data_IF_541530710980
#
_entry.id   IF_541530710980
#
_cell.length_a   1.000
_cell.length_b   1.000
_cell.length_c   1.000
_cell.angle_alpha   90.00
_cell.angle_beta   90.00
_cell.angle_gamma   90.00
#
_symmetry.space_group_name_H-M   'P 1'
#
loop_
_entity.id
_entity.type
_entity.pdbx_description
1 polymer ?
#
# COMPACT_ATOMS: atom_id res chain seq x y z
N UNK A 1 -5.58 2.37 -13.89
CA UNK A 1 -6.49 1.24 -13.23
C UNK A 1 -5.75 -0.22 -13.96
N UNK A 2 -4.42 0.10 -14.95
CA UNK A 2 -3.34 -1.12 -15.49
C UNK A 2 -2.17 -1.59 -14.50
N UNK A 3 -1.48 -0.34 -13.42
CA UNK A 3 -1.49 0.06 -12.18
C UNK A 3 -1.88 -1.05 -11.29
N UNK A 4 -3.34 -1.44 -11.14
CA UNK A 4 -3.56 -2.13 -9.91
C UNK A 4 -4.05 -3.56 -10.64
N UNK A 5 -3.78 -3.80 -11.81
CA UNK A 5 -3.90 -4.85 -12.83
C UNK A 5 -2.28 -5.68 -12.50
N UNK A 6 -1.61 -4.89 -12.93
CA UNK A 6 -0.09 -5.33 -13.01
C UNK A 6 0.85 -5.35 -11.75
N UNK A 7 0.00 -5.06 -10.51
CA UNK A 7 0.77 -5.30 -9.39
C UNK A 7 0.58 -6.92 -8.59
N UNK A 8 1.28 -7.31 -8.53
CA UNK A 8 1.11 -9.00 -7.94
C UNK A 8 0.95 -8.67 -6.40
N UNK A 9 -0.64 -9.51 -6.15
CA UNK A 9 -1.10 -9.42 -4.99
C UNK A 9 -1.58 -10.63 -4.88
N UNK A 10 -0.89 -12.14 -4.83
CA UNK A 10 -1.25 -13.51 -4.59
C UNK A 10 -1.28 -13.44 -3.04
N UNK A 11 -2.75 -14.17 -2.43
CA UNK A 11 -3.15 -14.01 -1.44
C UNK A 11 -2.21 -14.37 0.07
N UNK A 12 -1.31 -14.70 0.33
CA UNK A 12 -0.32 -14.70 0.69
C UNK A 12 1.54 -14.36 0.61
N UNK A 13 1.52 -13.30 -0.65
CA UNK A 13 2.23 -12.32 -0.69
C UNK A 13 1.94 -11.22 0.14
N UNK A 14 1.75 -10.77 1.18
CA UNK A 14 1.40 -9.87 1.99
C UNK A 14 2.28 -8.58 2.35
N UNK A 15 3.03 -8.34 0.87
CA UNK A 15 4.05 -7.42 0.33
C UNK A 15 3.61 -6.85 -0.70
N UNK A 16 2.93 -7.95 -1.37
CA UNK A 16 2.30 -7.30 -3.30
C UNK A 16 1.04 -7.00 -2.80
N UNK A 17 0.32 -7.23 -1.52
CA UNK A 17 -1.50 -7.11 -1.14
C UNK A 17 -0.77 -5.85 -0.74
N UNK A 18 -0.05 -5.47 -0.51
CA UNK A 18 0.06 -4.31 0.55
C UNK A 18 0.65 -2.58 -0.91
N UNK A 19 1.43 -3.20 -1.56
CA UNK A 19 1.46 -2.28 -2.80
C UNK A 19 -0.10 -2.15 -3.39
N UNK A 20 -0.54 -3.21 -3.58
CA UNK A 20 -2.21 -3.02 -4.36
C UNK A 20 -2.70 -2.05 -3.55
N UNK A 21 -2.27 -1.77 -2.25
CA UNK A 21 -3.50 -0.99 -1.26
C UNK A 21 -3.14 0.27 -1.30
N UNK A 22 -1.76 0.49 -1.72
CA UNK A 22 -0.99 1.80 -2.05
C UNK A 22 -1.49 2.74 -2.97
N UNK A 23 -1.47 1.64 -4.05
CA UNK A 23 -2.26 2.19 -5.32
C UNK A 23 -3.83 2.74 -5.21
N UNK A 24 -4.32 1.99 -4.61
CA UNK A 24 -6.15 2.24 -4.17
C UNK A 24 -5.92 3.99 -3.28
N UNK A 25 -5.08 3.53 -2.11
CA UNK A 25 -4.74 4.90 -1.47
C UNK A 25 -4.59 5.83 -2.29
N UNK A 26 -3.68 6.31 -2.81
CA UNK A 26 -2.91 7.17 -3.63
C UNK A 26 -4.04 7.76 -4.93
N UNK A 27 -4.49 6.21 -5.65
CA UNK A 27 -5.91 6.78 -6.20
C UNK A 27 -7.09 7.34 -5.68
N UNK A 28 -7.77 7.15 -4.59
CA UNK A 28 -8.40 7.45 -3.55
C UNK A 28 -8.17 8.92 -3.17
N UNK A 29 -6.65 9.45 -2.87
CA UNK A 29 -6.56 10.55 -2.59
C UNK A 29 -6.35 11.95 -3.52
N UNK A 30 -6.29 11.47 -4.86
CA UNK A 30 -6.34 11.82 -6.21
C UNK A 30 -7.71 12.42 -6.08
N UNK A 31 -9.04 11.47 -5.49
CA UNK A 31 -10.11 12.33 -5.33
C UNK A 31 -10.71 12.55 -4.48
N UNK A 32 -10.08 12.65 -4.00
CA UNK A 32 -10.08 13.56 -1.97
C UNK A 32 -10.85 13.13 -1.12
N UNK A 33 -10.23 11.63 -1.24
CA UNK A 33 -11.37 10.62 -0.43
C UNK A 33 -10.25 10.01 0.97
N UNK A 34 -10.68 10.56 2.21
CA UNK A 34 -9.77 10.16 2.74
C UNK A 34 -9.72 8.49 3.29
N UNK A 35 -8.56 7.58 3.40
CA UNK A 35 -8.25 6.66 3.37
C UNK A 35 -6.70 6.48 4.44
N UNK A 36 -7.32 5.33 5.32
CA UNK A 36 -6.43 5.42 6.75
C UNK A 36 -6.46 3.63 6.37
N UNK A 37 -4.97 3.32 6.28
CA UNK A 37 -4.39 2.15 6.66
C UNK A 37 -4.27 1.50 7.86
N UNK A 38 -5.01 0.30 7.74
CA UNK A 38 -4.91 -0.11 9.45
C UNK A 38 -4.32 -1.68 9.34
N UNK A 39 -3.01 -1.74 9.91
CA UNK A 39 -2.26 -2.87 10.23
C UNK A 39 -2.53 -4.45 10.46
N UNK A 40 -2.50 -5.29 9.63
CA UNK A 40 -3.02 -6.29 9.81
C UNK A 40 -1.23 -7.34 9.14
N UNK A 41 -0.98 -8.44 10.41
CA UNK A 41 0.18 -9.40 10.58
C UNK A 41 0.79 -10.33 9.48
N UNK A 42 -1.10 -10.89 8.69
CA UNK A 42 -0.62 -12.06 8.04
C UNK A 42 -1.14 -11.54 6.32
N UNK A 43 -2.08 -10.94 6.51
CA UNK A 43 -2.87 -11.18 4.75
C UNK A 43 -2.39 -9.84 3.99
N UNK A 44 -2.15 -8.91 4.48
CA UNK A 44 -2.22 -7.71 4.05
C UNK A 44 -3.10 -6.54 5.01
N UNK A 45 -2.59 -5.33 4.93
CA UNK A 45 -2.78 -4.41 5.80
C UNK A 45 -4.95 -4.14 5.35
N UNK A 46 -5.76 -3.67 6.04
CA UNK A 46 -6.51 -3.43 5.78
C UNK A 46 -6.41 -1.63 5.14
N UNK A 47 -7.43 -1.44 3.75
CA UNK A 47 -7.74 0.00 3.92
C UNK A 47 -8.87 0.50 3.71
N UNK A 48 -9.26 1.49 4.43
CA UNK A 48 -10.87 1.82 5.41
C UNK A 48 -10.74 3.69 4.49
N UNK A 49 -11.52 3.34 3.32
CA UNK A 49 -11.97 4.74 2.77
C UNK A 49 -12.98 5.48 3.28
N UNK A 50 -13.08 7.03 3.72
CA UNK A 50 -14.83 7.09 3.79
C UNK A 50 -15.06 8.98 3.08
N UNK A 51 -16.15 8.61 2.36
CA UNK A 51 -17.06 9.45 1.48
C UNK A 51 -18.20 10.36 2.71
N UNK A 52 -17.77 11.48 3.00
CA UNK A 52 -18.53 12.44 4.10
C UNK A 52 -20.20 12.02 3.24
N UNK A 53 -21.21 11.73 3.46
CA UNK A 53 -22.48 11.65 3.32
C UNK A 53 -23.05 12.68 3.59
N UNK A 54 -24.32 13.02 3.20
CA UNK A 54 -25.52 14.09 3.82
C UNK A 54 -25.56 13.73 5.47
N UNK A 55 -25.88 14.52 6.06
CA UNK A 55 -26.68 14.17 7.34
C UNK A 55 -28.07 13.64 7.63
N UNK A 56 -28.35 13.29 6.03
CA UNK A 56 -29.60 12.43 6.08
C UNK A 56 -29.48 11.13 5.20
N UNK A 57 -29.47 10.04 6.15
CA UNK A 57 -29.83 9.15 5.23
C UNK A 57 -28.78 7.53 6.70
N UNK A 58 -28.77 6.43 6.05
CA UNK A 58 -28.00 5.29 6.82
C UNK A 58 -27.08 5.36 5.82
N UNK A 59 -25.82 4.77 6.20
CA UNK A 59 -24.25 4.71 5.79
C UNK A 59 -24.60 3.44 4.81
N UNK A 60 -24.18 3.61 3.85
CA UNK A 60 -23.82 2.24 3.16
C UNK A 60 -21.96 2.10 3.28
N UNK A 61 -21.85 0.21 2.96
CA UNK A 61 -20.56 0.02 3.44
C UNK A 61 -20.28 -0.98 2.32
N UNK A 62 -18.98 -0.31 1.06
CA UNK A 62 -18.66 -1.76 0.02
C UNK A 62 -17.34 -2.33 0.76
N UNK A 63 -17.51 -3.34 0.52
CA UNK A 63 -16.30 -4.25 0.64
C UNK A 63 -15.81 -4.66 -0.35
N UNK A 64 -14.52 -4.95 -0.68
CA UNK A 64 -14.02 -5.47 -1.24
C UNK A 64 -12.25 -6.14 -0.81
N UNK A 65 -12.03 -7.41 -2.13
CA UNK A 65 -10.42 -8.09 -1.47
C UNK A 65 -9.90 -7.61 -2.79
N UNK A 66 -8.12 -7.30 -2.30
CA UNK A 66 -7.56 -6.77 -3.57
C UNK A 66 -6.67 -7.70 -3.62
N UNK A 67 -6.21 -9.01 -3.43
CA UNK A 67 -5.39 -10.05 -3.32
C UNK A 67 -5.80 -10.92 -4.38
N UNK A 68 -5.22 -12.12 -5.09
CA UNK A 68 -5.54 -12.85 -5.95
C UNK A 68 -5.14 -14.19 -5.66
N UNK A 69 -5.28 -14.94 -6.67
CA UNK A 69 -5.32 -16.01 -6.44
C UNK A 69 -3.82 -16.73 -6.83
N UNK A 70 -3.58 -15.85 -7.82
CA UNK A 70 -1.97 -16.16 -8.94
C UNK A 70 -0.66 -16.08 -8.25
N UNK A 71 0.41 -16.68 -8.12
CA UNK A 71 1.44 -16.47 -7.35
C UNK A 71 2.19 -15.44 -7.45
N UNK A 72 3.24 -14.75 -7.00
CA UNK A 72 3.57 -13.57 -7.08
C UNK A 72 5.05 -13.99 -8.02
N UNK A 73 4.89 -13.31 -9.22
CA UNK A 73 5.66 -13.80 -10.17
C UNK A 73 7.11 -12.90 -10.25
N UNK A 74 7.40 -11.65 -9.26
CA UNK A 74 8.41 -10.55 -8.92
C UNK A 74 8.82 -11.38 -7.73
N UNK A 75 9.75 -11.64 -7.45
CA UNK A 75 10.37 -11.99 -6.13
C UNK A 75 10.00 -10.72 -4.97
N UNK A 76 10.13 -11.34 -3.63
CA UNK A 76 9.55 -10.00 -2.58
C UNK A 76 10.78 -9.52 -2.57
N UNK A 77 10.07 -7.91 -2.86
CA UNK A 77 11.29 -6.84 -2.43
C UNK A 77 11.91 -6.76 -0.92
N UNK A 78 12.94 -7.03 -0.92
CA UNK A 78 14.00 -7.53 0.58
C UNK A 78 13.39 -5.86 0.64
N UNK A 79 13.42 -5.66 2.41
CA UNK A 79 13.09 -4.09 2.72
C UNK A 79 14.04 -3.66 2.33
N UNK A 80 14.02 -2.18 2.22
CA UNK A 80 15.35 -0.94 1.58
C UNK A 80 15.87 -1.10 3.10
N UNK A 81 17.27 -2.13 3.64
CA UNK A 81 17.92 -1.39 4.36
C UNK A 81 18.38 0.11 4.33
N UNK A 82 18.00 1.07 5.24
CA UNK A 82 18.37 2.25 5.20
C UNK A 82 19.87 2.11 5.46
N UNK A 83 20.67 2.17 4.65
CA UNK A 83 22.21 2.70 4.42
C UNK A 83 22.77 4.03 5.35
N UNK A 84 23.19 3.47 6.13
CA UNK A 84 23.47 5.26 7.22
C UNK A 84 24.24 5.56 6.32
N UNK A 85 24.02 7.03 6.00
CA UNK A 85 24.87 8.00 5.38
C UNK A 85 25.82 8.12 6.66
N UNK A 86 26.98 7.55 5.97
CA UNK A 86 28.50 7.66 6.27
C UNK A 86 29.38 9.00 5.86
N UNK A 87 29.01 9.82 5.86
CA UNK A 87 29.02 11.32 5.80
C UNK A 87 30.96 10.77 6.44
N UNK A 88 31.86 10.49 5.79
CA UNK A 88 33.51 10.11 6.06
C UNK A 88 33.65 11.58 5.12
N UNK A 89 33.56 12.53 6.26
CA UNK A 89 34.43 13.88 5.96
C UNK A 89 36.00 13.51 6.14
N UNK A 90 36.42 13.42 4.86
CA UNK A 90 38.42 13.07 5.08
C UNK A 90 39.14 14.47 4.96
N UNK A 91 39.24 15.14 5.58
CA UNK A 91 40.17 16.08 6.59
C UNK A 91 41.21 15.79 5.35
N UNK A 92 41.39 16.42 4.21
CA UNK A 92 43.06 16.73 3.42
C UNK A 92 43.74 17.52 4.70
N UNK A 93 44.50 16.89 5.19
CA UNK A 93 45.96 17.67 5.64
C UNK A 93 46.75 17.73 4.78
N UNK A 94 47.78 19.06 4.34
CA UNK A 94 48.81 19.36 3.80
C UNK A 94 49.45 18.48 3.58
#
# INVERSE_FOLDING_TARGET
MADLVNQDSGSYDKAGVDRTGEILQAFLGEHGIDCERVPVSEYGDAFRATVPGRTEGRPIVLIGHRDTVFPSVRPPVAPSASRPCARSVRAWRT
#
